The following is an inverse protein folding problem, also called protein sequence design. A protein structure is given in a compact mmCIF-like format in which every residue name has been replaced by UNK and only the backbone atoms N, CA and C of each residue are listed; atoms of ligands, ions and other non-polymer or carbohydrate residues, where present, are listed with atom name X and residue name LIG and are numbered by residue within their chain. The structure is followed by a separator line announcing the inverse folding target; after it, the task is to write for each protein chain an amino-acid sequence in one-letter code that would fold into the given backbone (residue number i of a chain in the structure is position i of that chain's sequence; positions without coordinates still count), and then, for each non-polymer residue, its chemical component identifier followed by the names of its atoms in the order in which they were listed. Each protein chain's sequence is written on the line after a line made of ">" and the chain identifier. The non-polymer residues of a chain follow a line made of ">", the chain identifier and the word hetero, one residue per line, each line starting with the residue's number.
data_IF_963717904556
#
_entry.id   IF_963717904556
#
_cell.length_a   1.000
_cell.length_b   1.000
_cell.length_c   1.000
_cell.angle_alpha   90.00
_cell.angle_beta   90.00
_cell.angle_gamma   90.00
#
_symmetry.space_group_name_H-M   'P 1'
#
loop_
_entity.id
_entity.type
_entity.pdbx_description
1 polymer ?
#
# COMPACT_ATOMS: atom_id res chain seq x y z
N UNK A 1 -34.98 29.87 -12.63
CA UNK A 1 -34.37 31.46 -12.21
C UNK A 1 -32.94 31.13 -12.93
N UNK A 2 -31.85 32.06 -13.47
CA UNK A 2 -30.72 31.64 -13.85
C UNK A 2 -29.77 31.74 -12.58
N UNK A 3 -30.23 32.19 -11.14
CA UNK A 3 -29.11 31.58 -10.39
C UNK A 3 -29.56 30.06 -10.02
N UNK A 4 -30.98 29.12 -10.68
CA UNK A 4 -31.24 27.91 -10.08
C UNK A 4 -30.30 26.94 -11.14
N UNK A 5 -30.10 27.54 -12.65
CA UNK A 5 -29.30 27.02 -13.20
C UNK A 5 -27.48 26.91 -13.12
N UNK A 6 -26.88 27.94 -12.08
CA UNK A 6 -25.69 27.92 -11.70
C UNK A 6 -25.98 27.59 -10.29
N UNK A 7 -27.19 27.20 -9.11
CA UNK A 7 -26.85 25.99 -8.46
C UNK A 7 -26.79 24.58 -9.07
N UNK A 8 -27.35 24.61 -9.77
CA UNK A 8 -27.40 23.59 -10.30
C UNK A 8 -26.09 22.89 -11.23
N UNK A 9 -25.29 23.26 -10.85
CA UNK A 9 -23.91 22.37 -11.02
C UNK A 9 -23.49 21.12 -9.48
N UNK A 10 -23.99 20.13 -9.83
CA UNK A 10 -24.47 19.02 -8.38
C UNK A 10 -22.32 19.48 -8.36
N UNK A 11 -21.86 19.78 -6.95
CA UNK A 11 -21.14 19.85 -6.12
C UNK A 11 -21.20 18.24 -5.88
N UNK A 12 -20.98 17.36 -6.79
CA UNK A 12 -20.42 15.98 -6.11
C UNK A 12 -19.63 15.42 -5.29
N UNK A 13 -19.98 15.55 -4.27
CA UNK A 13 -18.68 15.12 -3.18
C UNK A 13 -17.86 14.48 -3.96
N UNK A 14 -16.63 14.89 -3.85
CA UNK A 14 -15.95 14.22 -4.21
C UNK A 14 -15.15 13.08 -3.38
N UNK A 15 -15.04 11.83 -3.85
CA UNK A 15 -14.33 10.54 -2.98
C UNK A 15 -12.95 11.05 -1.95
N UNK A 16 -12.67 9.79 -1.20
CA UNK A 16 -11.55 10.06 -0.69
C UNK A 16 -10.38 10.17 -1.50
N UNK A 17 -10.19 9.27 -2.30
CA UNK A 17 -9.16 9.03 -4.03
C UNK A 17 -9.21 9.82 -4.46
N UNK A 18 -10.12 10.99 -4.52
CA UNK A 18 -10.30 12.18 -5.73
C UNK A 18 -9.19 13.07 -5.01
N UNK A 19 -9.06 13.57 -3.83
CA UNK A 19 -8.48 14.32 -3.38
C UNK A 19 -7.52 14.68 -2.34
N UNK A 20 -6.92 12.72 -2.88
CA UNK A 20 -6.01 12.17 -1.48
C UNK A 20 -4.75 12.40 -1.84
N UNK A 21 -3.57 12.87 -1.06
CA UNK A 21 -2.11 12.36 -1.45
C UNK A 21 -2.05 11.36 -1.34
N UNK A 22 -1.57 10.22 -2.02
CA UNK A 22 -1.23 8.87 -2.52
C UNK A 22 0.44 9.14 -2.50
N UNK A 23 0.78 8.04 -1.24
CA UNK A 23 2.18 7.69 -1.54
C UNK A 23 2.71 6.57 -1.64
N UNK A 24 3.46 6.07 -2.56
CA UNK A 24 4.01 4.48 -2.97
C UNK A 24 4.79 3.84 -2.42
N UNK A 25 5.07 3.32 -2.07
CA UNK A 25 6.22 2.49 -0.97
C UNK A 25 6.63 1.20 -1.96
N UNK A 26 8.01 0.92 -2.15
CA UNK A 26 8.34 -0.11 -2.69
C UNK A 26 9.22 -0.81 -1.35
N UNK A 27 8.65 -1.13 -0.83
CA UNK A 27 8.69 -2.29 0.41
C UNK A 27 10.59 -2.51 0.84
N UNK A 28 11.24 -2.97 -0.17
CA UNK A 28 12.34 -3.73 -0.29
C UNK A 28 13.39 -2.72 0.20
N UNK A 29 13.25 -1.08 -0.38
CA UNK A 29 14.17 -0.07 -0.38
C UNK A 29 13.27 0.35 0.70
N UNK A 30 12.47 0.68 1.21
CA UNK A 30 12.39 1.30 1.99
C UNK A 30 12.59 1.76 3.62
N UNK A 31 12.53 1.03 4.79
CA UNK A 31 13.22 0.62 5.83
C UNK A 31 12.76 -0.78 6.49
N UNK A 32 14.34 -0.72 6.65
CA UNK A 32 14.98 -2.15 7.21
C UNK A 32 14.67 -2.41 8.86
N UNK A 33 14.05 -3.18 9.29
CA UNK A 33 14.22 -2.87 11.09
C UNK A 33 14.65 -4.33 11.30
N UNK A 34 15.16 -4.91 10.22
CA UNK A 34 15.70 -6.38 11.57
C UNK A 34 17.11 -6.42 10.82
N UNK A 35 17.86 -5.54 10.27
CA UNK A 35 19.48 -5.35 9.92
C UNK A 35 19.51 -6.79 8.66
N UNK A 36 18.46 -7.30 7.81
CA UNK A 36 19.06 -8.06 6.72
C UNK A 36 19.31 -7.43 5.32
N UNK A 37 19.62 -5.94 5.57
CA UNK A 37 19.70 -5.51 4.59
C UNK A 37 18.62 -4.59 3.58
N UNK A 38 17.29 -5.21 3.64
CA UNK A 38 16.04 -5.02 3.16
C UNK A 38 14.78 -4.73 3.27
N UNK A 39 14.34 -3.85 3.39
CA UNK A 39 12.93 -3.21 4.13
C UNK A 39 11.90 -4.30 4.30
N UNK A 40 11.29 -3.98 5.43
CA UNK A 40 9.68 -4.68 5.68
C UNK A 40 8.92 -3.90 6.25
N UNK A 41 7.79 -5.09 6.48
CA UNK A 41 6.57 -4.02 6.86
C UNK A 41 6.45 -3.67 8.09
N UNK A 42 7.39 -4.50 9.10
CA UNK A 42 7.51 -3.21 10.23
C UNK A 42 8.25 -2.17 10.31
N UNK A 43 9.56 -1.90 9.20
CA UNK A 43 9.59 -0.86 9.02
C UNK A 43 8.93 0.41 8.89
N UNK A 44 8.08 0.10 7.41
CA UNK A 44 6.86 0.72 7.51
C UNK A 44 5.61 1.02 8.24
N UNK A 45 5.81 0.18 9.51
CA UNK A 45 4.86 0.59 10.61
C UNK A 45 5.99 2.07 11.19
N UNK A 46 7.31 1.52 11.38
CA UNK A 46 7.73 2.58 12.47
C UNK A 46 8.11 3.68 11.53
N UNK A 47 7.72 3.90 10.44
CA UNK A 47 7.31 5.25 9.30
C UNK A 47 6.02 5.85 9.67
N UNK A 48 5.53 4.95 10.06
CA UNK A 48 3.64 6.00 10.28
C UNK A 48 3.69 7.21 10.58
N UNK A 49 4.70 7.52 11.59
CA UNK A 49 4.64 9.28 12.12
C UNK A 49 5.61 10.03 11.11
N UNK A 50 5.89 9.72 10.03
CA UNK A 50 6.45 10.44 8.89
C UNK A 50 5.43 10.38 7.89
N UNK A 51 4.80 9.07 7.78
CA UNK A 51 3.89 9.38 6.28
C UNK A 51 3.19 10.54 7.23
N UNK A 52 2.37 10.52 8.12
CA UNK A 52 1.34 11.45 8.46
C UNK A 52 1.83 12.81 8.49
N UNK A 53 2.88 13.07 9.32
CA UNK A 53 3.94 14.52 8.80
C UNK A 53 3.76 14.86 7.84
N UNK A 54 4.17 13.79 6.42
CA UNK A 54 3.39 14.23 5.45
C UNK A 54 2.26 14.81 4.71
N UNK A 55 1.40 14.08 5.44
CA UNK A 55 -0.33 14.31 5.16
C UNK A 55 -0.77 13.75 4.17
N UNK A 56 -0.37 12.15 4.13
CA UNK A 56 -0.85 11.07 3.52
C UNK A 56 -2.07 10.47 3.70
N UNK A 57 -3.08 10.05 2.80
CA UNK A 57 -4.03 9.72 3.31
C UNK A 57 -4.25 8.49 2.74
N UNK A 58 -3.19 7.89 1.89
CA UNK A 58 -3.24 6.38 1.48
C UNK A 58 -2.01 6.22 1.29
N UNK A 59 -1.52 4.78 1.87
CA UNK A 59 -0.43 4.44 0.64
C UNK A 59 -0.15 3.54 -0.34
N UNK A 60 0.16 2.89 -1.00
CA UNK A 60 0.11 1.88 -2.12
C UNK A 60 1.32 1.05 -2.15
N UNK A 61 1.27 0.11 -1.79
CA UNK A 61 2.43 -0.90 -1.68
C UNK A 61 2.70 -1.39 -3.14
N UNK A 62 3.91 -1.72 -3.41
CA UNK A 62 4.26 -2.50 -4.37
C UNK A 62 4.16 -4.04 -4.13
N UNK A 63 4.20 -4.99 -4.81
CA UNK A 63 4.31 -6.53 -4.51
C UNK A 63 5.25 -6.63 -2.97
N UNK A 64 4.22 -7.45 -2.09
CA UNK A 64 4.29 -7.54 -1.16
C UNK A 64 4.33 -9.42 -0.53
N UNK A 65 3.55 -10.09 -1.98
CA UNK A 65 3.61 -11.54 -1.87
C UNK A 65 4.41 -12.09 -2.12
N UNK A 66 4.64 -13.75 -2.02
CA UNK A 66 5.92 -14.41 -1.76
C UNK A 66 6.42 -14.37 -3.53
N UNK A 67 7.68 -14.00 -3.91
CA UNK A 67 7.84 -14.01 -5.24
C UNK A 67 9.34 -14.66 -5.19
N UNK A 68 10.03 -15.57 -6.40
CA UNK A 68 11.38 -15.67 -6.53
C UNK A 68 12.04 -14.60 -7.03
N UNK A 69 11.74 -13.10 -6.87
CA UNK A 69 12.07 -12.02 -7.47
C UNK A 69 12.50 -11.94 -8.74
N UNK A 70 12.48 -12.27 -9.52
CA UNK A 70 12.71 -12.11 -10.97
C UNK A 70 12.36 -10.84 -11.53
N UNK A 71 11.06 -10.38 -11.40
CA UNK A 71 10.88 -8.81 -11.48
C UNK A 71 10.57 -8.49 -10.41
N UNK A 72 11.13 -8.51 -9.45
CA UNK A 72 11.34 -7.86 -8.16
C UNK A 72 10.19 -7.75 -7.11
N UNK A 73 8.91 -8.96 -7.39
CA UNK A 73 8.22 -9.07 -6.43
C UNK A 73 7.02 -9.23 -7.33
N UNK A 74 7.07 -8.31 -8.85
CA UNK A 74 5.54 -9.10 -9.73
C UNK A 74 5.42 -10.53 -10.40
N UNK A 75 6.39 -10.52 -10.30
CA UNK A 75 6.39 -12.35 -10.59
C UNK A 75 5.89 -13.62 -8.90
N UNK A 76 5.01 -13.48 -9.22
CA UNK A 76 3.80 -13.98 -7.70
C UNK A 76 3.84 -15.46 -7.90
N UNK A 77 4.06 -16.47 -6.68
CA UNK A 77 4.12 -17.43 -6.39
C UNK A 77 2.76 -17.64 -5.50
N UNK A 78 2.13 -17.07 -4.96
CA UNK A 78 1.14 -16.92 -3.72
C UNK A 78 0.57 -15.62 -3.34
N UNK A 79 -0.45 -15.32 -3.86
CA UNK A 79 -1.77 -14.17 -3.81
C UNK A 79 -2.25 -14.03 -2.64
N UNK A 80 -2.01 -15.33 -1.77
CA UNK A 80 -2.80 -15.55 -0.18
C UNK A 80 -1.83 -15.40 0.71
N UNK A 81 -0.66 -15.31 0.82
CA UNK A 81 0.43 -14.80 1.96
C UNK A 81 1.05 -13.69 1.67
N UNK A 82 2.01 -13.51 2.50
CA UNK A 82 3.36 -12.39 2.97
C UNK A 82 4.35 -13.21 1.92
N UNK A 83 5.17 -12.30 1.79
CA UNK A 83 7.12 -12.98 1.10
C UNK A 83 7.53 -12.89 2.49
N UNK A 84 8.16 -13.81 3.45
CA UNK A 84 8.64 -14.06 4.31
C UNK A 84 9.69 -13.01 4.60
N UNK A 85 10.59 -12.68 3.45
CA UNK A 85 11.23 -11.36 3.22
C UNK A 85 10.76 -10.36 4.11
N UNK A 86 9.68 -9.85 4.09
CA UNK A 86 8.96 -8.58 4.22
C UNK A 86 7.99 -9.03 5.95
N UNK A 87 7.88 -9.88 6.05
CA UNK A 87 7.76 -10.39 7.69
C UNK A 87 6.05 -11.14 7.45
N UNK A 88 4.91 -11.45 7.86
CA UNK A 88 4.08 -12.65 8.40
C UNK A 88 3.01 -12.00 7.80
N UNK A 89 2.10 -12.45 7.38
CA UNK A 89 0.25 -11.85 7.71
C UNK A 89 0.14 -11.46 9.28
N UNK A 90 0.65 -11.77 10.52
CA UNK A 90 -0.14 -11.00 11.60
C UNK A 90 0.47 -9.51 11.55
N UNK A 91 2.27 -9.33 10.88
CA UNK A 91 2.88 -8.30 10.91
C UNK A 91 2.02 -7.35 9.85
N UNK A 92 1.46 -7.76 8.31
CA UNK A 92 -0.05 -7.00 7.33
C UNK A 92 -0.83 -6.62 8.19
N UNK A 93 -1.34 -7.72 8.94
CA UNK A 93 -2.38 -7.08 10.04
C UNK A 93 -2.11 -5.72 10.60
N UNK A 94 -1.16 -5.93 11.68
CA UNK A 94 -0.84 -5.26 12.30
C UNK A 94 -0.50 -3.68 12.06
N UNK A 95 0.32 -3.84 10.33
CA UNK A 95 0.56 -2.42 9.31
C UNK A 95 -1.12 -1.79 9.35
N UNK A 96 -1.83 -2.72 8.62
CA UNK A 96 -3.17 -2.29 7.95
C UNK A 96 -3.77 -1.66 9.38
N UNK A 97 -4.14 -2.60 10.53
CA UNK A 97 -4.61 -1.21 11.65
C UNK A 97 -3.85 -0.22 12.06
N UNK A 98 -2.61 -0.32 12.13
CA UNK A 98 -1.58 1.09 12.38
C UNK A 98 -1.90 2.05 11.66
N UNK A 99 -2.02 1.63 9.93
CA UNK A 99 -2.38 2.78 9.51
C UNK A 99 -3.87 3.03 9.45
N UNK A 100 -4.64 2.26 9.82
CA UNK A 100 -6.22 2.86 9.73
C UNK A 100 -6.65 3.47 10.90
N UNK A 101 -5.78 3.64 12.21
CA UNK A 101 -5.81 4.03 13.15
C UNK A 101 -5.26 5.36 13.15
N UNK A 102 -4.54 5.80 11.96
CA UNK A 102 -3.99 6.70 12.01
C UNK A 102 -4.48 7.98 10.64
N UNK A 103 -5.55 7.24 10.08
CA UNK A 103 -6.47 7.84 8.90
C UNK A 103 -6.03 7.54 7.43
N UNK A 104 -4.99 6.42 7.83
CA UNK A 104 -3.97 5.95 6.42
C UNK A 104 -4.77 4.92 5.61
N UNK A 105 -5.06 5.33 4.43
CA UNK A 105 -5.81 3.81 3.34
C UNK A 105 -4.22 3.11 2.97
N UNK A 106 -4.69 1.98 3.02
CA UNK A 106 -3.76 1.10 2.15
C UNK A 106 -4.49 0.55 0.70
N UNK A 107 -3.54 0.82 -0.04
CA UNK A 107 -3.71 0.02 -1.47
C UNK A 107 -2.55 -0.70 -1.86
N UNK A 108 -3.48 -2.45 -2.59
CA UNK A 108 -2.26 -3.17 -2.70
C UNK A 108 -2.00 -3.61 -4.13
N UNK A 109 -0.74 -3.51 -4.52
CA UNK A 109 -0.63 -4.10 -5.99
C UNK A 109 -1.20 -5.03 -6.37
N UNK A 110 -2.26 -5.30 -7.18
CA UNK A 110 -2.87 -6.60 -7.59
C UNK A 110 -2.46 -6.63 -8.97
N UNK A 111 -1.81 -8.01 -9.15
CA UNK A 111 -0.53 -8.44 -10.57
C UNK A 111 -1.71 -9.58 -11.44
N UNK A 112 -2.99 -9.20 -12.11
CA UNK A 112 -3.49 -10.41 -12.79
C UNK A 112 -2.89 -10.82 -13.54
N UNK A 113 -2.32 -9.92 -14.36
CA UNK A 113 -2.08 -10.46 -15.86
C UNK A 113 -1.29 -11.45 -16.23
N UNK A 114 -0.05 -11.75 -15.16
CA UNK A 114 0.45 -12.96 -15.08
C UNK A 114 0.81 -13.21 -13.49
N UNK A 115 1.48 -14.64 -13.33
CA UNK A 115 1.97 -14.93 -12.21
C UNK A 115 3.61 -15.54 -12.57
N UNK A 116 4.34 -15.86 -11.22
CA UNK A 116 5.48 -16.42 -11.54
C UNK A 116 5.09 -18.13 -12.34
N UNK A 117 6.01 -18.93 -12.91
CA UNK A 117 6.14 -20.20 -13.79
C UNK A 117 6.23 -20.83 -12.34
N UNK A 118 6.29 -20.80 -10.91
CA UNK A 118 6.16 -21.29 -9.56
C UNK A 118 4.74 -21.36 -9.01
N UNK A 119 4.11 -20.73 -9.61
CA UNK A 119 2.17 -20.74 -8.70
C UNK A 119 1.67 -21.90 -9.23
N UNK A 120 0.63 -22.72 -8.05
CA UNK A 120 0.38 -23.58 -8.04
C UNK A 120 -1.48 -23.76 -8.65
#
# INVERSE_FOLDING_TARGET
>A
NLEEIFNKKNKTKLDWWQTCLIYEIFPRSFKDSTGTGMGDLRGIIEKIPYLKYLGVCAIWLTPICPSPGVDMGYDITDYRAIDEIMGTMEDFEELKNKLHKNGIKIILDIVPNHTSDKHE
#
